data_IF_714749024761
#
_entry.id   IF_714749024761
#
_cell.length_a   1.000
_cell.length_b   1.000
_cell.length_c   1.000
_cell.angle_alpha   90.00
_cell.angle_beta   90.00
_cell.angle_gamma   90.00
#
_symmetry.space_group_name_H-M   'P 1'
#
loop_
_entity.id
_entity.type
_entity.pdbx_description
1 polymer ?
#
# COMPACT_ATOMS: atom_id res chain seq x y z
N UNK A 1 1.18 21.94 -9.91
CA UNK A 1 2.17 22.42 -9.16
C UNK A 1 3.25 21.23 -9.41
N UNK A 2 4.00 21.35 -10.01
CA UNK A 2 5.12 20.31 -9.92
C UNK A 2 5.77 20.35 -8.07
N UNK A 3 6.48 19.34 -8.00
CA UNK A 3 7.20 18.35 -6.76
C UNK A 3 8.04 19.05 -6.68
N UNK A 4 8.62 20.54 -6.52
CA UNK A 4 9.63 21.33 -6.60
C UNK A 4 10.42 20.74 -5.13
N UNK A 5 11.64 19.54 -5.43
CA UNK A 5 12.35 19.61 -4.25
C UNK A 5 12.95 21.33 -4.03
N UNK A 6 13.18 21.60 -2.79
CA UNK A 6 13.35 22.77 -2.36
C UNK A 6 14.99 22.57 -2.19
N UNK A 7 16.34 22.69 -2.94
CA UNK A 7 17.90 23.13 -2.04
C UNK A 7 17.90 23.55 -0.87
N UNK A 8 17.52 22.77 0.45
CA UNK A 8 18.29 23.41 1.56
C UNK A 8 19.46 24.61 1.58
N UNK A 9 18.47 25.71 2.44
CA UNK A 9 19.78 26.88 2.79
C UNK A 9 20.72 26.88 3.53
N UNK A 10 22.03 27.07 2.93
CA UNK A 10 23.27 27.43 3.79
C UNK A 10 23.42 27.60 5.19
N UNK A 11 23.26 27.02 6.73
CA UNK A 11 23.54 27.81 7.78
C UNK A 11 24.62 28.90 7.80
N UNK A 12 24.61 29.82 8.53
CA UNK A 12 25.28 31.05 8.60
C UNK A 12 26.18 30.40 9.54
N UNK A 13 27.52 30.76 9.27
CA UNK A 13 28.43 30.24 10.90
C UNK A 13 28.80 31.24 11.75
N UNK A 14 28.62 30.99 12.72
CA UNK A 14 28.82 31.64 14.21
C UNK A 14 30.03 31.79 14.29
N UNK A 15 30.69 32.88 14.48
CA UNK A 15 32.15 33.37 14.75
C UNK A 15 32.24 32.96 16.45
N UNK A 16 33.26 32.83 17.11
CA UNK A 16 33.86 32.54 18.57
C UNK A 16 33.58 34.18 19.23
N UNK A 17 32.76 33.61 20.50
CA UNK A 17 32.67 35.04 21.34
C UNK A 17 32.78 34.02 23.00
N UNK A 18 33.15 34.60 23.77
CA UNK A 18 34.11 34.49 25.00
C UNK A 18 32.55 34.55 26.27
N UNK A 19 33.02 33.91 27.22
CA UNK A 19 32.61 33.72 28.29
C UNK A 19 31.21 33.94 29.15
N UNK A 20 31.01 32.83 29.82
CA UNK A 20 29.66 32.85 30.52
C UNK A 20 29.65 31.55 31.69
N UNK A 21 29.82 32.30 33.01
CA UNK A 21 30.15 31.19 34.39
C UNK A 21 29.11 30.06 34.14
N UNK A 22 29.34 29.35 34.96
CA UNK A 22 27.89 27.95 34.89
C UNK A 22 26.88 28.28 36.30
N UNK A 23 25.37 28.09 35.58
CA UNK A 23 24.30 28.69 36.42
C UNK A 23 24.71 27.22 37.36
N UNK A 24 24.09 27.69 38.90
CA UNK A 24 23.66 26.23 40.19
C UNK A 24 22.78 25.51 39.45
N UNK A 25 23.08 24.12 39.93
CA UNK A 25 22.02 23.38 39.45
C UNK A 25 21.17 23.06 40.69
N UNK A 26 19.58 23.39 40.76
CA UNK A 26 19.18 23.24 41.46
C UNK A 26 18.28 22.02 41.54
N UNK A 27 18.22 20.53 42.86
CA UNK A 27 17.70 19.62 42.27
C UNK A 27 16.32 19.61 42.40
N UNK A 28 15.45 19.64 41.00
CA UNK A 28 14.30 19.36 40.75
C UNK A 28 14.22 18.50 40.08
N UNK A 29 12.87 17.74 40.43
CA UNK A 29 12.28 16.69 40.29
C UNK A 29 11.96 16.09 38.98
N UNK A 30 12.83 14.92 38.92
CA UNK A 30 12.57 14.56 37.49
C UNK A 30 11.23 14.15 37.07
N UNK A 31 9.71 14.28 36.45
CA UNK A 31 8.89 13.17 36.30
C UNK A 31 9.29 12.86 34.57
N UNK A 32 9.46 11.44 34.61
CA UNK A 32 9.67 10.84 33.14
C UNK A 32 8.71 12.01 32.01
N UNK A 33 9.19 12.37 31.13
CA UNK A 33 8.29 12.30 30.06
C UNK A 33 7.37 11.30 29.58
N UNK A 34 6.28 11.86 29.50
CA UNK A 34 4.53 11.95 29.33
C UNK A 34 5.13 11.30 27.66
N UNK A 35 5.37 9.73 27.18
CA UNK A 35 4.79 9.93 25.73
C UNK A 35 3.83 10.25 24.81
N UNK A 36 3.11 11.40 24.64
CA UNK A 36 1.96 11.67 23.93
C UNK A 36 1.80 10.63 22.92
N UNK A 37 0.98 10.21 22.78
CA UNK A 37 0.44 9.56 21.36
C UNK A 37 0.86 10.23 20.00
N UNK A 38 1.99 10.28 19.54
CA UNK A 38 2.51 10.72 17.98
C UNK A 38 1.03 10.48 16.79
N UNK A 39 0.23 11.28 16.90
CA UNK A 39 -0.96 11.16 15.81
C UNK A 39 -0.26 10.72 14.58
N UNK A 40 -0.93 9.61 13.97
CA UNK A 40 -0.53 9.18 12.96
C UNK A 40 -0.67 10.03 11.44
N UNK A 41 0.24 10.44 11.04
CA UNK A 41 0.67 11.29 10.09
C UNK A 41 -0.56 10.67 8.66
N UNK A 42 -1.25 11.62 8.48
CA UNK A 42 -2.50 11.49 7.75
C UNK A 42 -1.47 11.66 6.25
N UNK A 43 -1.74 10.21 5.58
CA UNK A 43 -0.67 10.41 4.32
C UNK A 43 -1.61 10.28 3.37
N UNK A 44 -2.49 9.60 3.56
CA UNK A 44 -4.02 8.86 3.01
C UNK A 44 -3.89 9.55 1.79
N UNK A 45 -4.34 9.28 0.10
CA UNK A 45 -4.32 10.34 -0.52
C UNK A 45 -5.29 9.57 -1.70
N UNK A 46 -6.04 10.72 -1.79
CA UNK A 46 -6.92 9.78 -3.16
C UNK A 46 -6.58 9.67 -4.59
N UNK A 47 -7.25 8.76 -5.37
CA UNK A 47 -6.99 8.45 -6.25
C UNK A 47 -8.11 8.60 -7.42
N UNK A 48 -7.58 9.41 -8.43
CA UNK A 48 -9.30 9.41 -9.78
C UNK A 48 -8.83 8.85 -10.98
N UNK A 49 -9.59 7.82 -11.13
CA UNK A 49 -9.21 7.28 -12.50
C UNK A 49 -10.29 7.45 -13.44
N UNK A 50 -9.91 8.04 -14.65
CA UNK A 50 -10.75 8.36 -15.68
C UNK A 50 -10.69 7.53 -16.89
N UNK A 51 -11.72 7.16 -17.57
CA UNK A 51 -11.16 6.24 -19.19
C UNK A 51 -10.27 5.68 -19.01
N UNK A 52 -9.66 4.74 -18.13
CA UNK A 52 -8.47 3.97 -18.28
C UNK A 52 -8.64 2.84 -18.87
N UNK A 53 -7.74 2.44 -19.91
CA UNK A 53 -7.32 1.09 -20.87
C UNK A 53 -5.83 0.98 -20.43
N UNK A 54 -5.69 -0.33 -20.70
CA UNK A 54 -4.50 -0.97 -20.42
C UNK A 54 -4.09 -2.59 -21.23
N UNK A 55 -2.75 -2.71 -21.58
CA UNK A 55 -2.95 -3.32 -23.41
C UNK A 55 -1.71 -3.78 -23.01
N UNK A 56 -1.39 -5.10 -23.12
CA UNK A 56 -0.63 -6.22 -22.93
C UNK A 56 0.21 -6.33 -24.75
N UNK A 57 0.81 -5.82 -25.24
CA UNK A 57 0.89 -5.70 -27.11
C UNK A 57 -0.06 -5.20 -27.71
N UNK A 58 -0.74 -5.84 -28.51
CA UNK A 58 -1.94 -5.85 -28.99
C UNK A 58 -3.19 -5.86 -28.41
N UNK A 59 -2.86 -6.57 -27.30
CA UNK A 59 -4.14 -7.33 -25.97
C UNK A 59 -4.65 -6.45 -25.45
N UNK A 60 -5.65 -5.50 -25.74
CA UNK A 60 -6.27 -4.86 -24.64
C UNK A 60 -7.08 -5.93 -23.14
N UNK A 61 -6.43 -5.70 -22.35
CA UNK A 61 -6.93 -6.59 -21.08
C UNK A 61 -7.62 -6.09 -20.28
N UNK A 62 -7.84 -4.41 -20.59
CA UNK A 62 -8.84 -3.69 -19.61
C UNK A 62 -9.29 -2.18 -20.78
N UNK A 63 -10.33 -1.65 -20.21
CA UNK A 63 -11.12 -0.48 -21.35
C UNK A 63 -12.12 -0.08 -20.30
N UNK A 64 -12.17 1.19 -20.55
CA UNK A 64 -12.55 2.47 -20.06
C UNK A 64 -13.00 2.27 -18.51
N UNK A 65 -12.02 2.10 -17.75
CA UNK A 65 -12.38 1.99 -16.27
C UNK A 65 -12.51 3.60 -16.03
N UNK A 66 -13.45 4.19 -14.98
CA UNK A 66 -13.83 5.52 -14.21
C UNK A 66 -14.36 4.89 -12.79
N UNK A 67 -13.16 5.42 -11.61
CA UNK A 67 -13.44 5.11 -10.43
C UNK A 67 -12.57 6.14 -9.61
N UNK A 68 -13.32 6.86 -8.60
CA UNK A 68 -12.33 7.29 -7.36
C UNK A 68 -12.40 6.58 -6.33
N UNK A 69 -10.79 6.40 -5.77
CA UNK A 69 -10.50 5.71 -4.09
C UNK A 69 -10.52 6.59 -3.35
N UNK A 70 -11.23 6.63 -2.53
CA UNK A 70 -11.52 7.72 -1.11
C UNK A 70 -9.81 7.50 -0.28
N UNK A 71 -9.50 8.26 0.63
CA UNK A 71 -8.55 8.42 1.30
C UNK A 71 -8.72 7.47 2.30
N UNK A 72 -7.98 6.89 2.87
CA UNK A 72 -8.13 6.38 4.32
C UNK A 72 -9.49 5.30 4.64
N UNK A 73 -9.56 4.86 3.16
CA UNK A 73 -10.41 3.64 2.95
C UNK A 73 -9.84 2.55 2.24
N UNK A 74 -10.69 1.61 2.53
CA UNK A 74 -10.29 0.16 1.72
C UNK A 74 -11.50 0.28 0.63
N UNK A 75 -10.93 0.12 -0.93
CA UNK A 75 -11.78 -0.17 -1.71
C UNK A 75 -11.43 -1.50 -2.34
N UNK A 76 -11.92 -2.85 -2.71
CA UNK A 76 -11.77 -3.78 -2.59
C UNK A 76 -12.44 -4.59 -4.32
N UNK A 77 -11.68 -4.78 -5.04
CA UNK A 77 -11.84 -4.93 -6.63
C UNK A 77 -12.24 -6.73 -6.27
N UNK A 78 -13.27 -6.86 -7.16
CA UNK A 78 -13.72 -8.23 -6.77
C UNK A 78 -14.50 -8.65 -8.61
N UNK A 79 -14.47 -9.96 -8.38
CA UNK A 79 -14.99 -10.58 -10.21
C UNK A 79 -14.35 -11.91 -10.14
N UNK A 80 -14.54 -12.67 -11.31
CA UNK A 80 -13.96 -13.39 -12.09
C UNK A 80 -12.48 -13.44 -12.32
N UNK A 81 -11.86 -14.51 -11.96
CA UNK A 81 -10.58 -14.79 -12.87
C UNK A 81 -10.52 -14.13 -13.91
N UNK A 82 -8.99 -13.52 -14.63
CA UNK A 82 -8.76 -13.19 -15.99
C UNK A 82 -9.62 -11.78 -15.90
N UNK A 83 -10.75 -11.25 -15.59
CA UNK A 83 -10.82 -9.97 -15.91
C UNK A 83 -10.60 -8.44 -15.36
N UNK A 84 -9.07 -8.61 -15.43
CA UNK A 84 -8.52 -7.46 -15.35
C UNK A 84 -7.72 -6.99 -14.09
N UNK A 85 -8.40 -7.62 -12.47
CA UNK A 85 -8.29 -6.82 -11.43
C UNK A 85 -7.15 -6.05 -11.27
N UNK A 86 -5.90 -7.42 -11.19
CA UNK A 86 -4.74 -7.46 -10.98
C UNK A 86 -4.08 -6.39 -12.15
N UNK A 87 -4.04 -6.48 -13.45
CA UNK A 87 -4.06 -5.30 -14.73
C UNK A 87 -4.37 -4.25 -13.70
N UNK A 88 -5.12 -3.80 -13.85
CA UNK A 88 -5.96 -2.40 -13.41
C UNK A 88 -5.15 -1.99 -12.14
N UNK A 89 -5.23 -2.97 -10.90
CA UNK A 89 -4.21 -2.67 -9.52
C UNK A 89 -2.93 -2.33 -10.14
N UNK A 90 -2.26 -3.00 -10.90
CA UNK A 90 -0.81 -3.10 -11.61
C UNK A 90 -0.12 -1.36 -12.32
N UNK A 91 -1.72 -0.87 -12.40
CA UNK A 91 -1.33 0.49 -13.67
C UNK A 91 -1.81 1.20 -12.60
N UNK A 92 -1.99 1.43 -11.43
CA UNK A 92 -2.79 2.55 -10.15
C UNK A 92 -0.98 3.05 -9.61
N UNK A 93 0.38 1.86 -10.13
CA UNK A 93 1.56 2.70 -9.37
C UNK A 93 2.53 2.12 -10.38
N UNK A 94 1.96 1.88 -12.19
CA UNK A 94 2.45 1.98 -13.01
C UNK A 94 3.60 0.75 -13.06
N UNK A 95 3.61 -0.73 -12.05
CA UNK A 95 3.95 -1.61 -12.02
C UNK A 95 3.59 -2.28 -13.75
N UNK A 96 2.40 -2.10 -14.27
CA UNK A 96 2.19 -2.83 -15.39
C UNK A 96 3.24 -2.45 -16.66
N UNK A 97 3.81 -0.99 -16.29
CA UNK A 97 4.92 -0.70 -17.58
C UNK A 97 6.02 -1.83 -17.54
N UNK A 98 6.25 -2.23 -16.15
CA UNK A 98 7.47 -3.37 -16.52
C UNK A 98 7.16 -4.57 -17.24
N UNK A 99 6.40 -5.14 -17.76
CA UNK A 99 6.26 -5.87 -19.17
C UNK A 99 6.22 -5.45 -20.27
N UNK A 100 7.34 -5.80 -20.94
CA UNK A 100 7.79 -4.92 -22.49
C UNK A 100 6.44 -5.16 -23.28
N UNK A 101 6.11 -4.19 -24.21
CA UNK A 101 4.74 -3.53 -24.50
C UNK A 101 3.80 -3.22 -23.68
N UNK A 102 3.79 -3.57 -22.86
CA UNK A 102 2.61 -2.94 -21.45
C UNK A 102 2.25 -1.03 -22.33
N UNK A 103 1.10 -0.47 -22.25
CA UNK A 103 0.89 0.51 -22.36
C UNK A 103 -0.04 0.83 -21.57
N UNK A 104 -1.07 2.11 -20.96
CA UNK A 104 -1.68 2.72 -20.72
C UNK A 104 -2.42 3.56 -21.82
N UNK A 105 -3.61 3.96 -21.68
CA UNK A 105 -4.54 5.09 -22.26
C UNK A 105 -5.59 5.53 -20.81
N UNK A 106 -5.90 7.01 -20.86
CA UNK A 106 -6.41 7.47 -20.00
C UNK A 106 -5.83 8.00 -18.85
N UNK A 107 -6.63 8.43 -17.69
CA UNK A 107 -5.44 9.57 -16.52
C UNK A 107 -5.28 8.58 -15.54
N UNK A 108 -5.03 8.49 -14.25
CA UNK A 108 -4.68 8.26 -13.16
C UNK A 108 -3.93 9.19 -12.27
N UNK A 109 -4.59 9.93 -11.33
CA UNK A 109 -4.60 11.23 -10.82
C UNK A 109 -4.43 10.91 -9.37
N UNK A 110 -3.16 10.95 -8.84
CA UNK A 110 -2.67 10.99 -6.75
C UNK A 110 -2.93 12.09 -6.75
N UNK A 111 -4.50 12.60 -6.01
CA UNK A 111 -4.16 13.94 -5.29
C UNK A 111 -4.04 14.79 -6.10
N UNK A 112 -4.98 15.03 -7.61
CA UNK A 112 -5.04 15.34 -8.73
C UNK A 112 -3.40 15.88 -9.49
N UNK A 113 -2.71 15.13 -8.91
CA UNK A 113 -1.22 14.57 -9.97
C UNK A 113 -1.18 13.56 -10.97
N UNK A 114 -1.20 13.69 -12.19
CA UNK A 114 -1.16 12.20 -13.23
C UNK A 114 -0.21 11.53 -13.29
N UNK A 115 0.12 10.40 -12.97
CA UNK A 115 0.86 9.06 -12.49
C UNK A 115 1.51 9.01 -13.53
N UNK A 116 1.10 9.67 -15.18
CA UNK A 116 1.80 9.40 -16.37
C UNK A 116 1.60 10.47 -16.97
N UNK A 117 1.78 11.58 -16.30
CA UNK A 117 2.93 12.71 -16.75
C UNK A 117 3.97 12.14 -17.12
N UNK A 118 4.64 12.78 -18.47
CA UNK A 118 5.84 12.37 -18.83
C UNK A 118 7.04 13.05 -17.96
N UNK A 119 7.07 13.71 -16.76
CA UNK A 119 7.87 14.27 -16.63
C UNK A 119 7.81 13.68 -14.78
N UNK A 120 6.80 12.63 -14.81
CA UNK A 120 6.68 11.84 -13.64
C UNK A 120 7.53 10.60 -13.65
N UNK A 121 8.47 10.18 -12.61
CA UNK A 121 9.63 9.14 -12.49
C UNK A 121 8.94 8.37 -12.27
N UNK A 122 8.57 6.95 -12.73
CA UNK A 122 7.55 5.95 -12.08
C UNK A 122 8.40 4.83 -10.72
N UNK A 123 9.90 5.70 -10.64
CA UNK A 123 10.27 4.85 -9.26
C UNK A 123 9.77 6.05 -8.24
N UNK A 124 9.30 6.85 -8.54
CA UNK A 124 8.77 7.88 -8.01
C UNK A 124 7.21 7.67 -7.17
N UNK A 125 6.57 7.35 -8.19
CA UNK A 125 5.39 7.16 -7.93
C UNK A 125 5.47 5.52 -7.12
N UNK A 126 6.63 4.58 -7.50
CA UNK A 126 6.48 2.91 -6.75
C UNK A 126 6.57 3.41 -4.83
N UNK A 127 6.93 4.86 -4.98
CA UNK A 127 7.58 4.92 -3.46
C UNK A 127 6.18 5.35 -2.48
N UNK A 128 5.55 6.66 -3.54
CA UNK A 128 4.28 6.86 -2.84
C UNK A 128 3.21 6.02 -3.11
N UNK A 129 2.69 4.87 -3.81
CA UNK A 129 1.75 3.79 -4.24
C UNK A 129 2.83 2.26 -3.85
N UNK A 130 2.76 2.05 -2.73
CA UNK A 130 3.10 0.89 -2.34
C UNK A 130 2.49 -0.56 -2.60
N UNK A 131 3.08 -1.82 -2.80
CA UNK A 131 2.48 -2.92 -3.68
C UNK A 131 2.46 -4.56 -2.53
N UNK A 132 1.60 -4.52 -1.99
CA UNK A 132 2.10 -6.24 -1.56
C UNK A 132 0.79 -7.35 -2.83
N UNK A 133 2.18 -8.49 -2.86
CA UNK A 133 1.76 -9.64 -3.75
C UNK A 133 0.85 -9.89 -3.59
N UNK A 134 0.20 -11.21 -4.51
CA UNK A 134 -0.51 -12.36 -3.58
C UNK A 134 0.22 -13.69 -3.10
N UNK A 135 1.83 -13.74 -3.73
CA UNK A 135 2.48 -14.75 -2.83
C UNK A 135 3.70 -14.00 -2.22
N UNK A 136 3.59 -14.06 -0.85
CA UNK A 136 4.55 -13.43 0.15
C UNK A 136 6.31 -13.46 -0.87
N UNK A 137 6.49 -12.31 -0.63
CA UNK A 137 8.03 -12.26 -1.44
C UNK A 137 9.20 -11.91 -0.40
N UNK A 138 9.27 -12.10 0.35
CA UNK A 138 10.61 -12.14 1.47
C UNK A 138 12.12 -11.43 0.41
N UNK A 139 13.21 -11.25 0.45
CA UNK A 139 14.17 -11.21 0.07
C UNK A 139 15.27 -12.75 0.28
N UNK A 140 15.33 -13.25 0.12
CA UNK A 140 15.33 -14.98 0.83
C UNK A 140 16.96 -14.39 1.15
N UNK A 141 17.67 -13.59 1.01
CA UNK A 141 19.16 -14.05 1.43
C UNK A 141 19.03 -12.72 2.27
N UNK A 142 18.30 -12.41 2.75
CA UNK A 142 18.72 -10.79 3.99
C UNK A 142 17.97 -11.51 5.03
N UNK A 143 17.88 -10.25 6.38
CA UNK A 143 17.46 -10.88 7.01
C UNK A 143 16.32 -9.97 7.94
N UNK A 144 15.34 -10.57 8.50
CA UNK A 144 13.82 -9.46 9.15
C UNK A 144 13.90 -8.32 9.12
N UNK A 145 14.74 -7.74 9.19
CA UNK A 145 15.28 -6.41 9.98
C UNK A 145 15.97 -6.04 8.37
N UNK A 146 16.55 -6.84 8.07
CA UNK A 146 17.31 -6.13 6.59
C UNK A 146 16.27 -6.21 5.56
N UNK A 147 15.06 -7.01 5.37
CA UNK A 147 13.95 -6.75 4.31
C UNK A 147 13.00 -5.85 4.52
N UNK A 148 13.10 -5.11 5.99
CA UNK A 148 12.31 -4.19 6.24
C UNK A 148 12.36 -2.55 5.84
N UNK A 149 14.29 -2.54 6.43
CA UNK A 149 14.74 -1.81 6.18
C UNK A 149 15.59 -1.25 4.51
N UNK A 150 15.09 -2.31 3.75
CA UNK A 150 15.67 -2.28 2.52
C UNK A 150 14.87 -1.24 1.71
N UNK A 151 13.81 -1.07 1.68
CA UNK A 151 12.97 0.50 0.83
C UNK A 151 13.53 1.91 1.66
N UNK A 152 13.49 1.82 2.85
CA UNK A 152 14.16 3.16 4.17
C UNK A 152 15.63 3.17 3.19
N UNK A 153 16.53 1.89 3.17
CA UNK A 153 18.12 2.68 2.64
C UNK A 153 18.17 2.76 1.49
N UNK A 154 17.04 2.61 0.43
CA UNK A 154 17.19 2.94 -1.16
C UNK A 154 16.79 4.79 -0.77
N UNK A 155 15.75 4.78 -0.21
CA UNK A 155 15.49 6.58 -0.73
C UNK A 155 15.99 7.39 0.75
N UNK A 156 17.12 7.28 1.70
CA UNK A 156 17.77 7.77 2.87
C UNK A 156 18.74 7.11 2.68
N UNK A 157 20.04 8.07 2.13
CA UNK A 157 21.07 7.37 2.18
C UNK A 157 21.94 7.84 3.24
N UNK A 158 21.32 8.81 4.20
CA UNK A 158 22.07 9.52 5.76
C UNK A 158 21.16 9.39 6.75
N UNK A 159 20.42 8.15 7.22
CA UNK A 159 19.99 7.88 7.99
C UNK A 159 20.54 7.63 8.95
N UNK A 160 20.56 7.95 10.24
CA UNK A 160 21.35 7.12 11.58
C UNK A 160 20.78 5.78 11.58
N UNK A 161 21.46 4.94 12.13
CA UNK A 161 21.82 3.29 12.43
C UNK A 161 20.26 3.18 13.35
N UNK A 162 20.11 3.95 14.71
CA UNK A 162 19.38 4.07 16.08
C UNK A 162 18.16 4.45 15.26
N UNK A 163 17.68 5.43 14.32
CA UNK A 163 16.47 5.96 13.96
C UNK A 163 15.53 4.96 12.13
N UNK A 164 16.79 3.93 12.16
CA UNK A 164 16.49 2.78 11.22
C UNK A 164 16.07 1.97 11.54
N UNK A 165 16.46 0.97 13.12
CA UNK A 165 16.28 0.46 13.83
C UNK A 165 14.68 0.34 14.49
N UNK A 166 14.69 1.68 14.99
CA UNK A 166 13.14 2.52 15.71
C UNK A 166 12.50 2.14 14.22
N UNK A 167 12.87 2.83 13.10
CA UNK A 167 11.64 2.39 11.90
C UNK A 167 11.19 1.11 11.71
N UNK A 168 12.26 0.27 11.63
CA UNK A 168 11.87 -1.59 11.12
C UNK A 168 11.15 -1.74 12.38
N UNK A 169 11.13 -1.48 14.05
CA UNK A 169 10.83 -2.05 14.65
C UNK A 169 9.18 -1.18 14.71
N UNK A 170 8.96 -0.17 14.45
CA UNK A 170 7.73 0.96 14.26
C UNK A 170 6.70 0.10 13.31
N UNK A 171 7.69 -0.42 11.90
CA UNK A 171 6.74 -1.45 10.76
C UNK A 171 6.36 -2.44 11.61
N UNK A 172 7.14 -3.31 11.88
CA UNK A 172 6.95 -4.74 12.46
C UNK A 172 5.80 -4.93 13.43
N UNK A 173 5.42 -3.70 14.59
CA UNK A 173 4.59 -3.96 15.70
C UNK A 173 3.57 -3.09 14.62
N UNK A 174 3.66 -2.79 13.51
CA UNK A 174 2.44 -1.73 12.50
C UNK A 174 2.08 -3.22 11.90
N UNK A 175 2.81 -4.10 11.66
CA UNK A 175 1.71 -5.16 11.05
C UNK A 175 1.93 -6.53 11.67
N UNK A 176 1.54 -6.03 13.37
CA UNK A 176 1.74 -7.25 14.17
C UNK A 176 2.24 -8.61 14.36
N UNK A 177 3.66 -8.04 13.79
CA UNK A 177 4.89 -9.02 13.27
C UNK A 177 5.99 -9.04 14.83
N UNK A 178 6.18 -8.26 15.38
CA UNK A 178 7.08 -7.70 16.17
C UNK A 178 7.43 -8.65 17.11
N UNK A 179 6.49 -9.02 18.16
CA UNK A 179 6.70 -9.97 19.13
C UNK A 179 6.99 -11.43 18.74
N UNK A 180 6.44 -11.73 17.59
CA UNK A 180 7.01 -13.17 17.30
C UNK A 180 8.59 -12.89 16.32
N UNK A 181 9.20 -11.86 16.09
CA UNK A 181 10.41 -11.97 15.29
C UNK A 181 11.47 -10.90 16.29
N UNK A 182 11.16 -10.65 16.97
CA UNK A 182 12.11 -9.30 17.65
C UNK A 182 13.63 -9.68 18.49
N UNK A 183 13.46 -11.28 18.62
CA UNK A 183 13.94 -12.10 19.34
C UNK A 183 15.47 -12.55 17.94
N UNK A 184 14.75 -12.52 17.06
CA UNK A 184 15.17 -13.28 15.80
C UNK A 184 15.34 -12.30 14.78
N UNK A 185 15.84 -11.13 14.85
CA UNK A 185 15.38 -9.95 13.58
C UNK A 185 16.49 -10.51 12.83
N UNK A 186 18.04 -10.90 13.20
CA UNK A 186 18.87 -11.43 12.26
C UNK A 186 18.85 -12.31 11.68
N UNK A 187 17.59 -13.62 11.83
CA UNK A 187 17.69 -14.40 10.90
C UNK A 187 17.14 -13.96 9.44
N UNK A 188 16.80 -14.67 8.48
CA UNK A 188 16.91 -14.90 7.02
C UNK A 188 14.60 -14.87 7.42
N UNK A 189 14.49 -13.46 6.30
CA UNK A 189 12.85 -13.84 6.54
C UNK A 189 12.50 -15.37 5.87
N UNK A 190 12.64 -15.61 4.73
CA UNK A 190 12.30 -17.09 4.03
C UNK A 190 12.13 -17.73 5.35
N UNK A 191 12.74 -17.85 6.37
CA UNK A 191 12.39 -18.81 7.40
C UNK A 191 10.93 -18.86 7.94
N UNK A 192 10.31 -17.29 8.10
CA UNK A 192 9.05 -17.43 8.84
C UNK A 192 7.55 -18.31 7.94
N UNK A 193 6.91 -18.71 8.85
CA UNK A 193 5.49 -19.12 8.66
C UNK A 193 5.37 -18.23 7.12
N UNK A 194 4.11 -18.59 6.04
CA UNK A 194 3.79 -17.97 5.12
C UNK A 194 2.84 -16.73 5.62
N UNK A 195 2.20 -17.06 6.52
CA UNK A 195 1.06 -15.54 7.07
C UNK A 195 2.09 -14.71 7.85
N UNK A 196 3.29 -15.04 8.12
CA UNK A 196 4.49 -13.96 9.21
C UNK A 196 5.36 -13.73 7.97
N UNK A 197 5.53 -14.34 6.64
CA UNK A 197 6.50 -13.57 5.14
C UNK A 197 5.27 -12.71 4.89
N UNK A 198 3.89 -13.11 4.79
CA UNK A 198 2.99 -11.88 4.28
C UNK A 198 3.09 -10.48 5.22
N UNK A 199 2.95 -10.66 6.45
CA UNK A 199 3.02 -9.36 7.19
C UNK A 199 4.31 -8.96 7.05
N UNK A 200 5.63 -10.07 7.09
CA UNK A 200 6.80 -8.86 6.91
C UNK A 200 6.95 -8.20 5.23
N UNK A 201 6.22 -9.06 4.28
CA UNK A 201 5.74 -8.08 3.26
C UNK A 201 5.38 -6.82 3.26
N UNK A 202 3.96 -6.74 4.22
CA UNK A 202 3.31 -5.53 4.39
C UNK A 202 4.28 -4.44 5.24
N UNK A 203 5.15 -5.26 6.10
CA UNK A 203 5.79 -4.21 7.28
C UNK A 203 7.08 -3.49 6.02
N UNK A 204 7.55 -4.35 5.15
CA UNK A 204 8.31 -3.78 4.32
C UNK A 204 7.88 -3.09 3.76
N UNK A 205 6.55 -2.75 2.95
CA UNK A 205 5.76 -2.05 2.35
C UNK A 205 5.74 -0.54 3.50
N UNK A 206 4.83 -0.73 4.07
CA UNK A 206 4.70 0.23 4.97
C UNK A 206 5.86 1.14 5.59
N UNK A 207 7.46 0.35 5.28
CA UNK A 207 8.23 1.18 6.45
C UNK A 207 8.97 2.40 5.56
N UNK A 208 8.39 2.52 4.03
CA UNK A 208 9.01 3.49 3.64
C UNK A 208 7.74 4.88 3.62
N UNK A 209 6.56 4.59 4.10
CA UNK A 209 5.05 5.02 4.54
C UNK A 209 5.06 5.90 3.23
N UNK A 210 3.77 4.98 2.59
CA UNK A 210 3.97 5.63 1.29
C UNK A 210 2.38 6.26 1.47
N UNK A 211 2.03 6.55 0.56
CA UNK A 211 0.32 7.08 0.78
C UNK A 211 -0.94 6.58 0.28
N UNK A 212 -0.55 5.16 -0.79
CA UNK A 212 -1.25 4.50 -1.25
C UNK A 212 -1.06 3.22 -1.43
N UNK A 213 -1.64 1.81 -0.33
CA UNK A 213 -1.10 0.94 -0.35
C UNK A 213 -2.29 -0.28 -0.85
N UNK A 214 -1.21 -0.86 -2.58
CA UNK A 214 -2.30 -1.73 -3.24
C UNK A 214 -1.60 -3.61 -2.87
N UNK A 215 -2.91 -4.26 -2.86
CA UNK A 215 -2.77 -5.51 -2.43
C UNK A 215 -3.42 -6.30 -3.38
N UNK A 216 -2.51 -7.62 -3.84
CA UNK A 216 -3.03 -8.10 -5.01
C UNK A 216 -3.28 -9.40 -4.29
N UNK A 217 -4.31 -10.15 -4.08
CA UNK A 217 -4.94 -11.52 -3.16
C UNK A 217 -4.08 -11.85 -1.96
N UNK A 218 -3.81 -10.68 -0.77
CA UNK A 218 -2.64 -10.71 0.28
C UNK A 218 -3.24 -11.82 0.90
N UNK A 219 -4.52 -12.68 1.20
CA UNK A 219 -4.34 -13.87 2.14
C UNK A 219 -5.18 -14.84 1.01
N UNK A 220 -4.67 -15.21 0.00
CA UNK A 220 -5.28 -16.38 -1.31
C UNK A 220 -4.50 -17.89 -0.92
N UNK A 221 -3.12 -17.34 -0.24
CA UNK A 221 -2.32 -18.57 0.43
C UNK A 221 -2.33 -18.75 1.62
N UNK A 222 -3.11 -17.92 2.11
CA UNK A 222 -2.84 -18.35 4.01
C UNK A 222 -4.07 -19.27 4.37
N UNK A 223 -3.67 -19.76 5.74
CA UNK A 223 -4.46 -20.66 6.58
C UNK A 223 -5.43 -19.52 7.09
N UNK A 224 -6.60 -20.01 7.54
CA UNK A 224 -7.63 -19.04 8.51
C UNK A 224 -7.72 -18.10 9.30
N UNK A 225 -6.55 -18.49 9.70
CA UNK A 225 -5.80 -17.73 11.32
C UNK A 225 -4.65 -16.39 10.88
N UNK A 226 -4.25 -16.80 9.92
CA UNK A 226 -3.48 -16.51 9.09
C UNK A 226 -4.21 -14.31 8.27
N UNK A 227 -5.41 -15.60 7.72
CA UNK A 227 -6.13 -14.73 7.16
C UNK A 227 -6.87 -13.29 7.84
N UNK A 228 -7.96 -13.57 9.02
CA UNK A 228 -7.97 -13.14 9.70
C UNK A 228 -6.59 -11.63 10.66
N UNK A 229 -5.99 -12.29 11.01
CA UNK A 229 -4.68 -11.67 11.09
C UNK A 229 -4.36 -10.34 10.50
N UNK A 230 -4.75 -10.40 9.32
CA UNK A 230 -4.11 -9.87 7.55
C UNK A 230 -5.59 -9.07 7.70
N UNK A 231 -7.01 -9.33 7.94
CA UNK A 231 -8.08 -8.42 7.97
C UNK A 231 -8.17 -7.32 8.95
N UNK A 232 -7.38 -7.81 10.22
CA UNK A 232 -7.46 -6.93 11.11
C UNK A 232 -6.35 -5.57 11.33
N UNK A 233 -5.40 -6.32 10.73
CA UNK A 233 -4.02 -5.49 9.73
C UNK A 233 -4.76 -4.21 9.07
N UNK A 234 -5.30 -4.51 8.18
CA UNK A 234 -6.30 -4.16 6.78
C UNK A 234 -6.95 -2.80 7.57
N UNK A 235 -7.79 -2.97 8.76
CA UNK A 235 -8.48 -2.36 8.92
C UNK A 235 -7.34 -0.93 10.15
N UNK A 236 -6.52 -1.68 10.91
CA UNK A 236 -5.48 -0.65 11.55
C UNK A 236 -4.34 0.45 10.40
N UNK A 237 -4.22 -0.21 9.44
CA UNK A 237 -3.44 0.63 8.18
C UNK A 237 -4.57 1.24 7.78
N UNK A 238 -5.75 1.30 7.34
CA UNK A 238 -6.66 2.09 6.77
C UNK A 238 -6.53 3.13 7.62
N UNK A 239 -6.54 3.61 8.63
CA UNK A 239 -6.83 4.89 9.56
C UNK A 239 -5.65 5.96 9.19
N UNK A 240 -4.58 5.38 8.17
CA UNK A 240 -2.78 6.03 7.66
C UNK A 240 -3.18 5.99 6.11
N UNK A 241 -3.58 5.39 5.61
CA UNK A 241 -3.32 4.81 4.01
C UNK A 241 -4.74 4.67 3.51
N UNK A 242 -4.79 5.14 2.46
CA UNK A 242 -5.63 4.81 1.08
C UNK A 242 -5.21 2.99 0.91
N UNK A 243 -6.11 2.05 1.00
CA UNK A 243 -5.90 0.96 0.43
C UNK A 243 -6.78 0.23 -0.70
N UNK A 244 -6.27 -0.18 -1.26
CA UNK A 244 -7.14 -1.19 -2.51
C UNK A 244 -6.57 -2.66 -2.42
N UNK A 245 -7.73 -3.11 -2.49
CA UNK A 245 -7.17 -5.27 -2.24
C UNK A 245 -7.91 -5.13 -3.50
N UNK A 246 -7.26 -6.52 -4.36
CA UNK A 246 -7.80 -7.21 -5.37
C UNK A 246 -8.11 -8.45 -4.19
N UNK A 247 -9.30 -9.08 -4.11
CA UNK A 247 -9.49 -10.78 -3.92
C UNK A 247 -10.60 -11.15 -4.57
N UNK A 248 -11.17 -12.49 -4.77
CA UNK A 248 -11.79 -13.10 -5.10
C UNK A 248 -12.45 -13.80 -4.12
N UNK A 249 -12.03 -13.82 -2.60
CA UNK A 249 -13.02 -13.67 -1.72
C UNK A 249 -14.25 -12.80 -0.98
N UNK A 250 -15.26 -13.01 -1.41
CA UNK A 250 -16.87 -11.76 -1.41
C UNK A 250 -16.59 -11.75 0.07
N UNK A 251 -16.62 -13.28 1.23
CA UNK A 251 -16.27 -12.26 2.45
C UNK A 251 -15.46 -11.86 2.85
N UNK A 252 -14.15 -11.68 2.54
CA UNK A 252 -13.10 -10.89 2.85
C UNK A 252 -13.13 -9.87 2.16
N UNK A 253 -13.78 -9.32 1.20
CA UNK A 253 -14.14 -8.24 0.50
C UNK A 253 -15.15 -7.74 1.38
N UNK A 254 -16.30 -8.05 2.08
CA UNK A 254 -17.43 -7.85 2.61
C UNK A 254 -16.97 -7.19 4.12
N UNK A 255 -15.83 -7.59 4.66
CA UNK A 255 -15.41 -7.71 5.87
C UNK A 255 -14.36 -6.42 5.94
N UNK A 256 -13.54 -6.36 4.81
CA UNK A 256 -12.70 -5.32 5.16
C UNK A 256 -12.86 -4.01 4.52
N UNK A 257 -13.32 -3.96 3.27
CA UNK A 257 -13.42 -3.06 2.58
C UNK A 257 -15.09 -1.57 2.84
N UNK A 258 -14.69 -0.40 2.71
CA UNK A 258 -15.30 0.35 2.71
C UNK A 258 -16.60 0.64 1.52
N UNK A 259 -15.52 0.57 0.50
CA UNK A 259 -16.28 0.12 -1.05
C UNK A 259 -15.95 -0.82 -1.98
N UNK A 260 -16.95 -1.32 -2.81
CA UNK A 260 -16.47 -2.42 -3.28
C UNK A 260 -16.72 -2.21 -4.95
N UNK A 261 -15.87 -2.45 -5.83
CA UNK A 261 -16.02 -2.43 -7.17
C UNK A 261 -15.99 -3.77 -7.87
N UNK A 262 -16.97 -4.33 -8.75
CA UNK A 262 -16.92 -5.71 -9.32
C UNK A 262 -16.37 -5.13 -10.77
N UNK A 263 -15.66 -6.21 -11.07
CA UNK A 263 -15.17 -6.01 -12.68
C UNK A 263 -15.58 -7.24 -13.30
N UNK A 264 -15.49 -7.52 -14.50
CA UNK A 264 -16.62 -8.20 -15.33
C UNK A 264 -15.55 -8.36 -16.95
N UNK A 265 -15.90 -9.61 -17.73
CA UNK A 265 -16.17 -9.35 -19.18
C UNK A 265 -17.10 -9.70 -20.05
N UNK A 266 -17.41 -9.46 -21.16
CA UNK A 266 -18.25 -9.87 -21.42
C UNK A 266 -18.27 -10.69 -22.80
N UNK A 267 -17.28 -11.57 -22.65
CA UNK A 267 -16.87 -12.60 -23.23
C UNK A 267 -15.34 -13.06 -23.18
N UNK A 268 -15.36 -14.18 -23.72
CA UNK A 268 -13.35 -14.44 -23.60
C UNK A 268 -13.05 -13.83 -24.95
N UNK A 269 -12.08 -13.52 -24.33
CA UNK A 269 -11.15 -12.60 -25.01
C UNK A 269 -11.31 -10.79 -25.13
N UNK A 270 -12.55 -10.94 -24.73
CA UNK A 270 -12.83 -9.55 -24.50
C UNK A 270 -12.40 -8.53 -22.98
N UNK A 271 -12.02 -7.41 -22.80
CA UNK A 271 -11.52 -6.46 -21.78
C UNK A 271 -12.10 -6.73 -20.83
N UNK A 272 -11.69 -6.78 -19.82
CA UNK A 272 -12.57 -6.52 -18.03
C UNK A 272 -12.69 -5.28 -18.35
N UNK A 273 -13.69 -4.65 -17.98
CA UNK A 273 -14.55 -3.53 -17.18
C UNK A 273 -14.89 -3.52 -15.90
N UNK A 274 -15.16 -2.45 -15.51
CA UNK A 274 -15.97 -2.09 -14.31
C UNK A 274 -17.30 -1.91 -14.81
N UNK A 275 -18.16 -3.01 -13.79
CA UNK A 275 -19.40 -2.81 -13.82
C UNK A 275 -20.28 -1.84 -13.30
N UNK A 276 -19.74 -2.31 -11.75
CA UNK A 276 -20.32 -1.54 -10.51
C UNK A 276 -19.58 -1.16 -9.66
N UNK A 277 -19.50 0.38 -9.08
CA UNK A 277 -18.73 0.08 -7.83
C UNK A 277 -19.65 1.20 -6.90
N UNK A 278 -19.64 0.93 -5.71
CA UNK A 278 -20.37 1.54 -4.52
C UNK A 278 -20.13 1.02 -3.22
N UNK A 279 -20.90 1.65 -1.93
CA UNK A 279 -20.50 1.15 -0.78
C UNK A 279 -20.23 -0.48 -0.71
N UNK A 280 -19.40 -1.05 -0.03
CA UNK A 280 -19.51 -2.52 0.12
C UNK A 280 -20.76 -2.67 0.84
N UNK A 281 -21.47 -2.27 1.58
CA UNK A 281 -23.03 -2.78 1.92
C UNK A 281 -24.41 -2.73 1.11
N UNK A 282 -24.45 -2.06 0.03
CA UNK A 282 -24.80 -1.86 -0.83
C UNK A 282 -24.36 -2.83 -2.28
N UNK A 283 -23.29 -2.70 -2.28
CA UNK A 283 -22.83 -4.45 -3.56
C UNK A 283 -23.52 -5.40 -2.86
N UNK A 284 -23.14 -5.70 -1.30
CA UNK A 284 -23.20 -7.30 -1.36
C UNK A 284 -24.76 -7.44 -1.14
N UNK A 285 -25.77 -5.93 -0.68
CA UNK A 285 -27.16 -6.78 -0.28
C UNK A 285 -28.20 -6.43 -1.01
N UNK A 286 -28.35 -5.37 -2.27
CA UNK A 286 -28.73 -4.44 -3.29
C UNK A 286 -27.78 -4.43 -3.93
N UNK A 287 -27.46 -5.03 -5.19
CA UNK A 287 -26.52 -4.49 -6.37
C UNK A 287 -27.42 -4.00 -7.31
N UNK A 288 -27.27 -3.02 -8.30
CA UNK A 288 -28.18 -2.38 -9.42
C UNK A 288 -27.92 -3.11 -10.59
N UNK A 289 -26.78 -3.58 -10.81
CA UNK A 289 -26.39 -4.24 -12.30
C UNK A 289 -26.62 -6.35 -11.59
N UNK A 290 -27.24 -6.87 -12.83
CA UNK A 290 -27.77 -8.21 -12.61
C UNK A 290 -26.53 -9.05 -12.55
N UNK A 291 -25.65 -8.64 -13.33
CA UNK A 291 -24.09 -9.33 -13.25
C UNK A 291 -23.64 -9.30 -11.85
N UNK A 292 -23.78 -8.23 -10.91
CA UNK A 292 -23.10 -8.14 -9.87
C UNK A 292 -23.76 -9.03 -8.93
N UNK A 293 -25.45 -8.74 -9.01
CA UNK A 293 -26.34 -9.85 -8.05
C UNK A 293 -25.46 -11.54 -8.60
N UNK A 294 -25.51 -12.08 -10.03
CA UNK A 294 -25.32 -13.42 -9.85
C UNK A 294 -23.98 -13.72 -9.60
N UNK A 295 -22.97 -12.57 -9.51
CA UNK A 295 -21.69 -12.93 -9.00
C UNK A 295 -21.30 -13.22 -7.77
N UNK A 296 -22.53 -12.21 -7.05
CA UNK A 296 -22.32 -12.12 -5.71
C UNK A 296 -23.30 -13.53 -4.95
N UNK A 297 -24.21 -13.77 -5.76
CA UNK A 297 -25.15 -14.94 -5.32
C UNK A 297 -24.61 -16.18 -6.16
N UNK A 298 -23.40 -16.53 -6.15
CA UNK A 298 -22.78 -17.64 -7.22
C UNK A 298 -23.38 -18.19 -8.43
N UNK A 299 -24.37 -17.43 -8.78
CA UNK A 299 -25.41 -17.65 -10.13
C UNK A 299 -24.22 -17.56 -11.49
N UNK A 300 -23.47 -17.38 -11.37
CA UNK A 300 -22.05 -17.13 -12.71
C UNK A 300 -21.63 -18.49 -12.91
N UNK A 301 -22.40 -18.56 -14.71
CA UNK A 301 -21.71 -19.91 -15.21
C UNK A 301 -22.26 -19.77 -16.53
#
# INVERSE_FOLDING_TARGET
MALTFEPRSRRPKLGPDADRTPPTVHPGSSTPPTHQPVEPLNMAKRIDVSGLAAYYRAFKAIDDISIAIEPQSVTAFIGPSGCGKSTFLRTLNRMHEVVPGARVEGKVLLDGQDLYAPDVDPAAVRRVVGMVFQRPNPFPTMSIHENVAAGIKLNSTKMRKADLDDRVEASLRRANLWDEVRDRLKRPGAGLSGGQQQRLCIARAIAVEPQVLLMDEPCSALDPISTLAIEDLIHELKKSFTIVIVTHNMQQAARVSDTTAFFNVSGTGEPGRLVESGSTDKIFTNPVEKATEDYISGRFG
#
